data_IF_414906402065
#
_entry.id   IF_414906402065
#
_cell.length_a   1.000
_cell.length_b   1.000
_cell.length_c   1.000
_cell.angle_alpha   90.00
_cell.angle_beta   90.00
_cell.angle_gamma   90.00
#
_symmetry.space_group_name_H-M   'P 1'
#
loop_
_entity.id
_entity.type
_entity.pdbx_description
1 polymer ?
#
# COMPACT_ATOMS: atom_id res chain seq x y z
N UNK A 1 -6.10 -1.77 -11.71
CA UNK A 1 -5.93 -2.07 -10.04
C UNK A 1 -6.02 -3.52 -9.68
N UNK A 2 -4.78 -3.08 -8.29
CA UNK A 2 -4.76 -4.43 -8.10
C UNK A 2 -6.56 -4.73 -7.29
N UNK A 3 -6.41 -6.10 -7.32
CA UNK A 3 -7.78 -6.72 -6.53
C UNK A 3 -8.23 -7.66 -6.26
N UNK A 4 -8.52 -8.44 -5.55
CA UNK A 4 -8.61 -9.97 -4.93
C UNK A 4 -9.51 -10.45 -6.43
N UNK A 5 -8.94 -11.11 -6.82
CA UNK A 5 -9.97 -12.62 -7.83
C UNK A 5 -11.01 -13.27 -7.20
N UNK A 6 -10.58 -13.17 -5.71
CA UNK A 6 -11.91 -13.89 -5.49
C UNK A 6 -11.30 -13.77 -3.63
N UNK A 7 -12.56 -13.57 -3.12
CA UNK A 7 -12.23 -13.30 -1.37
C UNK A 7 -13.27 -14.43 -0.96
N UNK A 8 -12.74 -14.65 0.02
CA UNK A 8 -13.31 -15.38 1.40
C UNK A 8 -14.63 -15.27 1.58
N UNK A 9 -14.72 -13.77 1.95
CA UNK A 9 -16.11 -13.09 2.64
C UNK A 9 -15.92 -11.56 1.72
N UNK A 10 -17.14 -11.74 1.17
CA UNK A 10 -17.75 -10.50 -0.21
C UNK A 10 -17.54 -9.24 0.63
N UNK A 11 -17.76 -9.16 2.24
CA UNK A 11 -18.22 -8.09 2.94
C UNK A 11 -17.53 -8.32 4.80
N UNK A 12 -16.96 -7.44 5.01
CA UNK A 12 -15.76 -7.24 6.35
C UNK A 12 -16.28 -6.53 7.22
N UNK A 13 -16.01 -6.59 8.42
CA UNK A 13 -16.66 -5.43 9.86
C UNK A 13 -15.51 -4.41 9.76
N UNK A 14 -15.75 -3.36 9.34
CA UNK A 14 -14.49 -2.06 9.49
C UNK A 14 -14.09 -2.14 11.18
N UNK A 15 -13.12 -2.98 11.07
CA UNK A 15 -12.20 -3.00 12.75
C UNK A 15 -11.53 -2.34 12.17
N UNK A 16 -10.47 -1.78 13.61
CA UNK A 16 -9.27 -0.68 13.92
C UNK A 16 -8.42 -1.93 13.31
N UNK A 17 -7.48 -1.08 13.06
CA UNK A 17 -5.51 -1.04 12.94
C UNK A 17 -5.50 -1.69 14.32
N UNK A 18 -5.14 -2.40 14.59
CA UNK A 18 -4.48 -3.07 16.03
C UNK A 18 -2.84 -1.97 16.23
N UNK A 19 -2.64 -1.18 16.98
CA UNK A 19 -1.25 -1.22 17.33
C UNK A 19 -0.07 -1.68 17.33
N UNK A 20 1.25 -1.20 17.78
CA UNK A 20 2.44 -1.72 17.50
C UNK A 20 2.68 -1.66 15.85
N UNK A 21 4.13 -2.06 15.91
CA UNK A 21 4.89 -2.17 14.32
C UNK A 21 4.17 -3.41 13.87
N UNK A 22 4.76 -3.13 12.68
CA UNK A 22 4.45 -4.38 11.76
C UNK A 22 5.60 -5.59 11.93
N UNK A 23 4.90 -6.85 12.17
CA UNK A 23 5.76 -8.02 12.13
C UNK A 23 5.99 -9.08 10.87
N UNK A 24 5.42 -8.53 10.15
CA UNK A 24 5.34 -9.51 8.47
C UNK A 24 5.43 -8.18 7.66
N UNK A 25 6.14 -8.40 6.34
CA UNK A 25 6.64 -7.17 5.67
C UNK A 25 7.35 -5.95 6.21
N UNK A 26 8.36 -6.29 7.26
CA UNK A 26 9.07 -5.24 7.87
C UNK A 26 10.50 -5.23 7.85
N UNK A 27 10.79 -5.71 6.45
CA UNK A 27 11.84 -6.37 6.03
C UNK A 27 12.30 -6.36 4.41
N UNK A 28 13.04 -5.74 3.70
CA UNK A 28 13.51 -5.19 2.41
C UNK A 28 13.93 -6.62 2.13
N UNK A 29 13.08 -7.18 1.10
CA UNK A 29 13.44 -8.64 0.87
C UNK A 29 13.64 -8.86 -0.80
N UNK A 30 13.06 -8.54 -1.91
CA UNK A 30 13.18 -8.52 -3.09
C UNK A 30 14.21 -7.53 -3.55
N UNK A 31 14.22 -6.05 -3.57
CA UNK A 31 14.83 -4.82 -3.51
C UNK A 31 16.41 -4.37 -2.92
N UNK A 32 16.52 -3.41 -3.33
CA UNK A 32 18.14 -2.89 -2.60
C UNK A 32 17.09 -1.30 -1.54
N UNK A 33 16.15 -0.99 -2.25
CA UNK A 33 15.61 -0.29 -1.52
C UNK A 33 14.15 -0.63 -1.50
N UNK A 34 13.46 0.40 -0.85
CA UNK A 34 12.59 0.28 -0.23
C UNK A 34 11.71 1.47 0.93
N UNK A 35 10.18 1.64 1.07
CA UNK A 35 9.70 2.48 0.84
C UNK A 35 8.63 2.20 2.16
N UNK A 36 8.49 2.89 3.52
CA UNK A 36 8.43 2.18 4.48
C UNK A 36 7.43 3.09 5.24
N UNK A 37 5.96 2.50 5.71
CA UNK A 37 5.28 3.29 6.62
C UNK A 37 5.72 3.56 7.32
N UNK A 38 5.39 4.80 8.34
CA UNK A 38 5.57 5.39 9.67
C UNK A 38 4.71 5.58 10.63
N UNK A 39 3.13 4.88 9.93
CA UNK A 39 2.06 5.03 10.33
C UNK A 39 1.39 4.00 9.96
N UNK A 40 -0.31 4.02 10.75
CA UNK A 40 -1.39 3.09 10.99
C UNK A 40 -2.00 3.56 10.00
N UNK A 41 -2.73 2.70 8.49
CA UNK A 41 -3.62 3.64 7.91
C UNK A 41 -4.32 2.27 6.64
N UNK A 42 -5.00 2.28 6.34
CA UNK A 42 -5.61 1.74 5.56
C UNK A 42 -5.72 2.18 3.86
N UNK A 43 -4.81 1.98 2.98
CA UNK A 43 -4.02 1.76 1.91
C UNK A 43 -5.10 1.56 0.74
N UNK A 44 -6.04 2.33 -0.25
CA UNK A 44 -6.87 1.66 -1.10
C UNK A 44 -5.93 1.47 -2.31
N UNK A 45 -6.56 0.71 -3.22
CA UNK A 45 -6.21 0.46 -4.26
C UNK A 45 -5.21 1.41 -5.72
N UNK A 46 -6.14 2.40 -5.56
CA UNK A 46 -6.13 3.68 -6.66
C UNK A 46 -4.75 4.28 -5.93
N UNK A 47 -4.79 4.47 -4.30
CA UNK A 47 -3.74 4.92 -3.83
C UNK A 47 -2.11 4.55 -4.19
N UNK A 48 -2.28 3.14 -4.10
CA UNK A 48 -0.92 1.89 -4.24
C UNK A 48 -0.91 2.30 -5.90
N UNK A 49 -1.92 2.18 -6.77
CA UNK A 49 -1.25 2.53 -8.12
C UNK A 49 -1.45 3.61 -8.76
N UNK A 50 -1.37 4.82 -7.97
CA UNK A 50 -0.95 6.19 -8.13
C UNK A 50 0.89 6.61 -7.45
N UNK A 51 1.07 5.77 -6.58
CA UNK A 51 2.25 5.27 -5.94
C UNK A 51 3.20 4.93 -7.10
N UNK A 52 2.65 3.66 -7.57
CA UNK A 52 3.45 2.57 -8.59
C UNK A 52 3.49 3.71 -9.69
N UNK A 53 2.60 4.48 -10.03
CA UNK A 53 2.96 5.29 -11.44
C UNK A 53 3.56 6.46 -10.92
N UNK A 54 3.71 6.94 -10.01
CA UNK A 54 4.53 8.12 -9.94
C UNK A 54 6.46 7.27 -9.60
N UNK A 55 6.10 6.08 -8.90
CA UNK A 55 7.69 5.82 -9.56
C UNK A 55 8.35 5.18 -10.77
N UNK A 56 7.16 4.84 -11.11
CA UNK A 56 7.43 4.27 -12.94
C UNK A 56 7.85 5.42 -13.61
N UNK A 57 7.23 6.39 -13.61
CA UNK A 57 7.18 7.70 -14.42
C UNK A 57 8.59 8.26 -14.24
N UNK A 58 9.15 7.98 -13.27
CA UNK A 58 10.16 8.76 -12.67
C UNK A 58 11.14 8.16 -13.05
N UNK A 59 11.72 6.70 -12.92
CA UNK A 59 12.89 5.76 -13.50
C UNK A 59 12.29 5.50 -14.74
N UNK A 60 11.45 5.93 -15.52
CA UNK A 60 10.96 5.42 -16.78
C UNK A 60 11.80 4.12 -17.04
N UNK A 61 12.08 3.27 -18.14
CA UNK A 61 12.78 2.01 -18.60
C UNK A 61 13.33 1.23 -17.29
N UNK A 62 14.16 2.23 -16.94
CA UNK A 62 14.94 1.52 -15.77
C UNK A 62 14.51 1.07 -14.49
N UNK A 63 15.47 -0.05 -13.69
CA UNK A 63 14.99 -0.32 -12.77
C UNK A 63 13.83 -1.93 -12.35
N UNK A 64 13.26 -1.91 -10.94
CA UNK A 64 12.31 -2.74 -10.92
C UNK A 64 11.65 -2.02 -9.54
N UNK A 65 10.43 -2.72 -9.62
CA UNK A 65 9.48 -2.10 -8.89
C UNK A 65 8.57 -3.62 -8.23
N UNK A 66 8.71 -3.19 -6.92
CA UNK A 66 7.57 -4.62 -5.89
C UNK A 66 6.82 -4.01 -5.38
N UNK A 67 5.31 -4.30 -5.54
CA UNK A 67 4.79 -3.89 -4.35
C UNK A 67 4.82 -4.74 -3.18
N UNK A 68 4.32 -4.40 -2.09
CA UNK A 68 4.71 -5.47 -0.94
C UNK A 68 3.39 -6.09 -0.18
N UNK A 69 2.18 -4.48 -0.41
CA UNK A 69 1.33 -4.91 0.09
C UNK A 69 -0.08 -5.11 -0.75
N UNK A 70 -0.90 -5.31 -0.58
CA UNK A 70 -2.13 -6.39 -1.53
C UNK A 70 -3.40 -5.42 -1.03
N UNK A 71 -4.06 -4.87 -1.43
CA UNK A 71 -5.61 -4.64 -1.18
C UNK A 71 -6.70 -5.92 -1.24
N UNK A 72 -7.03 -6.18 -0.17
CA UNK A 72 -7.72 -7.23 -0.08
C UNK A 72 -8.91 -7.60 0.98
N UNK A 73 -8.68 -6.41 1.73
CA UNK A 73 -10.04 -5.63 2.74
C UNK A 73 -11.27 -5.17 1.89
N UNK A 74 -12.20 -5.64 2.05
CA UNK A 74 -12.97 -4.78 1.20
C UNK A 74 -14.02 -3.85 1.82
N UNK A 75 -13.92 -2.25 1.22
CA UNK A 75 -14.85 -1.39 2.02
C UNK A 75 -16.06 -1.14 1.89
N UNK A 76 -17.17 -0.88 2.03
CA UNK A 76 -18.56 -0.95 1.76
C UNK A 76 -18.76 0.51 2.15
N UNK A 77 -20.18 1.02 1.36
CA UNK A 77 -20.28 1.79 1.50
C UNK A 77 -21.72 2.39 0.87
N UNK A 78 -22.32 3.25 2.16
CA UNK A 78 -24.31 2.98 1.56
C UNK A 78 -24.47 3.93 0.87
N UNK A 79 -25.03 3.84 -0.24
CA UNK A 79 -25.84 5.09 -1.10
C UNK A 79 -26.39 5.91 -0.32
N UNK A 80 -26.62 7.47 -0.62
CA UNK A 80 -27.02 8.10 0.28
C UNK A 80 -29.12 7.84 0.56
N UNK A 81 -29.58 7.29 -0.74
CA UNK A 81 -31.03 7.19 -0.49
C UNK A 81 -31.56 5.86 -0.15
N UNK A 82 -30.33 4.73 0.54
CA UNK A 82 -30.51 3.67 0.96
C UNK A 82 -30.67 3.97 2.52
N UNK A 83 -32.02 3.25 3.37
CA UNK A 83 -32.61 3.09 4.55
C UNK A 83 -31.43 2.89 5.18
N UNK A 84 -31.86 3.60 6.44
CA UNK A 84 -31.03 2.99 7.65
C UNK A 84 -31.11 1.48 8.09
N UNK A 85 -30.50 0.39 8.46
CA UNK A 85 -30.84 -1.03 8.40
C UNK A 85 -31.13 -1.90 7.46
N UNK A 86 -31.36 -1.61 6.07
CA UNK A 86 -31.60 -2.16 5.38
C UNK A 86 -30.58 -3.13 4.84
N UNK A 87 -29.33 -3.42 5.77
CA UNK A 87 -28.25 -4.00 5.37
C UNK A 87 -26.88 -3.78 4.64
N UNK A 88 -25.88 -4.10 4.79
CA UNK A 88 -24.80 -4.01 4.30
C UNK A 88 -24.54 -3.61 2.81
N UNK A 89 -24.26 -2.32 2.62
CA UNK A 89 -23.69 -2.40 1.03
C UNK A 89 -22.97 -2.73 0.11
N UNK A 90 -22.51 -2.52 -0.94
CA UNK A 90 -21.95 -3.53 -1.83
C UNK A 90 -20.45 -3.20 -1.50
N UNK A 91 -19.22 -3.83 -1.51
CA UNK A 91 -18.06 -3.78 -1.62
C UNK A 91 -17.82 -2.61 -3.06
N UNK A 92 -17.14 -1.51 -2.82
CA UNK A 92 -17.29 -0.75 -3.32
C UNK A 92 -15.54 -0.68 -3.78
N UNK A 93 -14.70 -0.62 -3.42
CA UNK A 93 -12.94 -0.93 -2.69
C UNK A 93 -12.52 -1.62 -2.30
N UNK A 94 -11.35 -1.79 -2.66
CA UNK A 94 -10.56 -2.82 -1.93
C UNK A 94 -9.37 -1.89 -1.06
N UNK A 95 -8.93 -1.99 -0.03
CA UNK A 95 -7.78 -1.65 1.08
C UNK A 95 -6.62 -2.41 1.81
N UNK A 96 -5.50 -2.36 1.44
CA UNK A 96 -4.33 -3.05 2.57
C UNK A 96 -4.21 -2.46 3.91
N UNK A 97 -3.79 -3.28 4.95
CA UNK A 97 -3.87 -2.30 6.39
C UNK A 97 -2.62 -2.92 6.60
N UNK A 98 -2.03 -1.47 6.55
CA UNK A 98 -0.54 -1.45 7.40
C UNK A 98 -0.25 -0.93 8.45
N UNK A 99 1.04 -0.97 9.16
CA UNK A 99 1.38 -0.98 10.44
C UNK A 99 2.63 0.13 10.05
N UNK A 100 3.33 0.77 10.95
CA UNK A 100 4.44 1.45 11.01
C UNK A 100 5.39 -0.21 10.95
N UNK A 101 6.58 0.38 10.20
CA UNK A 101 7.21 -0.67 9.64
C UNK A 101 7.07 -1.63 8.61
N UNK A 102 6.17 -1.17 7.82
CA UNK A 102 5.83 -2.20 7.02
C UNK A 102 6.27 -1.56 5.49
N UNK A 103 7.07 -2.45 4.88
CA UNK A 103 7.59 -2.06 3.06
C UNK A 103 6.35 -2.32 2.59
N UNK A 104 5.99 -1.06 2.20
CA UNK A 104 5.05 -1.17 1.59
C UNK A 104 5.54 -1.45 -0.18
N UNK A 105 6.71 -0.95 -0.79
CA UNK A 105 7.36 -0.88 -1.80
C UNK A 105 8.92 -0.88 -1.82
N UNK A 106 8.82 -1.80 -2.77
CA UNK A 106 10.87 -2.12 -2.87
C UNK A 106 11.11 -1.71 -4.64
N UNK A 107 12.23 -1.36 -4.81
CA UNK A 107 12.99 -0.60 -6.04
C UNK A 107 14.72 -1.37 -5.87
N UNK A 108 14.55 -1.76 -7.40
CA UNK A 108 16.07 -1.81 -7.72
C UNK A 108 16.62 -1.71 -8.67
N UNK A 109 17.74 -1.79 -8.98
CA UNK A 109 18.33 -1.44 -10.57
C UNK A 109 18.49 -0.13 -10.91
N UNK A 110 18.48 0.69 -9.88
CA UNK A 110 18.65 2.51 -9.93
C UNK A 110 19.75 2.48 -8.97
N UNK A 111 20.16 3.83 -8.91
CA UNK A 111 20.97 4.80 -7.92
C UNK A 111 20.02 4.91 -7.04
N UNK A 112 20.82 5.02 -6.03
CA UNK A 112 20.15 5.47 -4.93
C UNK A 112 19.61 6.77 -4.66
N UNK A 113 19.96 7.49 -5.06
CA UNK A 113 19.73 8.73 -5.43
C UNK A 113 18.38 8.46 -6.24
N UNK A 114 18.42 8.15 -7.30
CA UNK A 114 16.92 7.87 -7.88
C UNK A 114 16.01 7.57 -7.58
N UNK A 115 16.24 6.34 -6.46
CA UNK A 115 15.21 5.55 -6.02
C UNK A 115 14.46 6.30 -4.64
N UNK A 116 15.59 7.18 -3.99
CA UNK A 116 14.85 8.34 -3.38
C UNK A 116 13.99 8.83 -3.62
N UNK A 117 14.39 9.70 -4.39
CA UNK A 117 13.17 10.84 -5.23
C UNK A 117 12.51 9.76 -5.79
N UNK A 118 12.16 9.17 -6.27
CA UNK A 118 11.16 8.07 -6.55
C UNK A 118 10.03 7.70 -5.79
N UNK A 119 10.67 7.33 -4.21
CA UNK A 119 9.88 6.78 -3.15
C UNK A 119 9.18 8.13 -2.74
N UNK A 120 10.03 9.15 -2.91
CA UNK A 120 9.50 10.37 -2.66
C UNK A 120 8.68 10.87 -3.11
N UNK A 121 8.04 10.81 -4.34
CA UNK A 121 7.26 10.66 -4.66
C UNK A 121 6.18 10.13 -5.06
N UNK A 122 6.32 8.64 -4.87
CA UNK A 122 5.55 7.78 -4.50
C UNK A 122 4.65 8.28 -3.32
N UNK A 123 5.24 8.46 -2.17
CA UNK A 123 4.91 8.79 -0.84
C UNK A 123 3.67 9.99 -0.79
N UNK A 124 3.78 10.54 -1.59
CA UNK A 124 2.95 12.35 -1.77
C UNK A 124 1.43 11.57 -2.01
N UNK A 125 1.25 10.64 -2.50
CA UNK A 125 0.15 9.53 -3.23
C UNK A 125 -0.16 8.94 -2.27
N UNK A 126 0.24 8.72 -0.89
CA UNK A 126 -0.38 7.26 0.19
C UNK A 126 -0.55 8.33 1.26
N UNK A 127 -1.60 8.02 1.89
CA UNK A 127 -2.09 8.54 2.89
C UNK A 127 -1.59 8.53 4.47
N UNK A 128 -0.52 7.81 4.19
CA UNK A 128 0.81 7.56 5.41
C UNK A 128 1.82 8.22 5.70
N UNK A 129 2.36 8.90 6.61
CA UNK A 129 3.92 9.17 6.32
C UNK A 129 5.01 7.91 5.91
N UNK A 130 5.95 8.33 5.54
CA UNK A 130 6.72 7.22 4.98
C UNK A 130 8.20 7.40 5.33
N UNK A 131 8.89 6.88 5.21
CA UNK A 131 10.35 7.07 5.28
C UNK A 131 11.17 5.68 3.55
N UNK A 132 12.46 6.48 3.10
CA UNK A 132 13.19 5.90 2.45
C UNK A 132 14.03 4.36 3.62
N UNK A 133 13.98 3.39 2.68
CA UNK A 133 15.21 2.42 3.35
C UNK A 133 15.98 1.94 2.80
N UNK A 134 17.34 1.40 2.60
CA UNK A 134 18.33 0.43 1.86
C UNK A 134 18.48 -0.40 2.95
N UNK A 135 18.37 -1.40 2.04
CA UNK A 135 18.39 -3.01 2.47
C UNK A 135 19.82 -3.25 3.06
N UNK A 136 20.00 -3.49 4.20
CA UNK A 136 20.98 -4.08 5.09
C UNK A 136 22.53 -4.94 4.73
N UNK A 137 23.12 -4.64 4.25
CA UNK A 137 24.18 -6.09 3.40
C UNK A 137 24.77 -6.96 5.04
N UNK A 138 24.21 -8.23 4.60
CA UNK A 138 24.87 -9.05 5.99
C UNK A 138 26.19 -9.53 5.54
#
# INVERSE_FOLDING_TARGET
MLMPSRTKFRKVRKGRIHGGTATNLSSIAYGRYGLVSLESDRISARQIEAARQAMTRYIKRGGQIWIRIFPHIPVTRKPQDVKMGSGKGNPEFFVAKVKPGTVMFEMDGVTEQQAREAMRLAGHKLPVKSRFAVKEEQ
#
